data_IF_185723737723
#
_entry.id   IF_185723737723
#
_cell.length_a   1.000
_cell.length_b   1.000
_cell.length_c   1.000
_cell.angle_alpha   90.00
_cell.angle_beta   90.00
_cell.angle_gamma   90.00
#
_symmetry.space_group_name_H-M   'P 1'
#
loop_
_entity.id
_entity.type
_entity.pdbx_description
1 polymer ?
#
# COMPACT_ATOMS: atom_id res chain seq x y z
N UNK A 1 5.00 11.52 -37.05
CA UNK A 1 5.31 10.90 -36.07
C UNK A 1 6.59 10.79 -35.74
N UNK A 2 6.99 11.31 -34.47
CA UNK A 2 7.39 10.33 -33.42
C UNK A 2 6.55 10.65 -32.05
N UNK A 3 5.97 9.50 -31.37
CA UNK A 3 5.05 10.04 -30.40
C UNK A 3 6.13 10.53 -29.36
N UNK A 4 6.56 11.58 -28.86
CA UNK A 4 6.88 11.46 -27.07
C UNK A 4 5.85 11.15 -26.41
N UNK A 5 6.64 10.12 -25.27
CA UNK A 5 5.33 9.46 -24.55
C UNK A 5 6.40 9.38 -22.87
N UNK A 6 5.84 10.93 -22.32
CA UNK A 6 6.21 11.12 -21.15
C UNK A 6 5.95 12.67 -20.35
N UNK A 7 4.55 12.97 -20.05
CA UNK A 7 4.56 14.35 -19.31
C UNK A 7 3.10 13.71 -18.88
N UNK A 8 3.20 12.94 -18.02
CA UNK A 8 2.25 12.79 -16.91
C UNK A 8 2.18 13.11 -15.74
N UNK A 9 3.62 13.86 -15.16
CA UNK A 9 4.26 13.24 -14.05
C UNK A 9 4.56 15.05 -13.76
N UNK A 10 4.53 16.06 -14.03
CA UNK A 10 4.60 17.05 -13.77
C UNK A 10 3.87 17.51 -12.36
N UNK A 11 4.11 16.64 -11.20
CA UNK A 11 3.88 16.78 -9.88
C UNK A 11 4.76 17.85 -9.32
N UNK A 12 4.92 19.03 -8.69
CA UNK A 12 6.05 19.58 -7.50
C UNK A 12 5.96 18.92 -6.56
N UNK A 13 7.59 18.91 -6.40
CA UNK A 13 8.15 18.36 -4.90
C UNK A 13 7.71 18.60 -3.67
N UNK A 14 6.54 19.02 -3.52
CA UNK A 14 5.77 19.95 -2.42
C UNK A 14 5.29 18.70 -1.86
N UNK A 15 4.56 17.63 -1.65
CA UNK A 15 4.26 16.59 -0.91
C UNK A 15 5.16 15.76 -0.11
N UNK A 16 6.64 15.84 -0.28
CA UNK A 16 7.99 15.40 0.89
C UNK A 16 7.93 15.62 2.51
N UNK A 17 7.30 16.63 2.57
CA UNK A 17 7.55 17.58 3.84
C UNK A 17 5.90 17.66 4.64
N UNK A 18 4.95 16.21 4.42
CA UNK A 18 3.58 16.45 5.48
C UNK A 18 3.80 15.55 6.61
N UNK A 19 5.04 15.33 7.15
CA UNK A 19 4.52 14.87 8.76
C UNK A 19 4.41 13.27 8.47
N UNK A 20 5.84 12.56 8.62
CA UNK A 20 5.39 11.45 9.62
C UNK A 20 5.49 11.81 10.96
N UNK A 21 4.12 12.00 11.62
CA UNK A 21 4.62 11.76 13.71
C UNK A 21 4.69 10.80 13.97
N UNK A 22 5.71 10.49 14.54
CA UNK A 22 6.25 9.15 15.26
C UNK A 22 5.37 9.36 16.85
N UNK A 23 4.49 8.92 16.80
CA UNK A 23 4.23 8.00 18.58
C UNK A 23 3.66 6.71 18.95
N UNK A 24 4.59 5.54 19.56
CA UNK A 24 5.08 6.04 20.47
C UNK A 24 5.69 4.37 20.68
N UNK A 25 6.51 4.63 21.88
CA UNK A 25 6.96 3.74 22.76
C UNK A 25 7.35 2.16 22.39
N UNK A 26 9.08 2.42 22.14
CA UNK A 26 9.95 1.59 22.65
C UNK A 26 9.47 -0.06 23.17
N UNK A 27 9.42 -0.93 22.25
CA UNK A 27 9.57 -2.40 22.59
C UNK A 27 10.14 -3.01 21.40
N UNK A 28 11.27 -3.55 21.16
CA UNK A 28 12.32 -4.16 20.13
C UNK A 28 11.16 -5.35 19.25
N UNK A 29 9.89 -4.95 18.67
CA UNK A 29 9.70 -6.08 17.33
C UNK A 29 9.20 -4.64 16.38
N UNK A 30 9.75 -4.11 15.81
CA UNK A 30 9.41 -3.19 15.17
C UNK A 30 8.57 -3.68 13.55
N UNK A 31 7.38 -3.82 13.89
CA UNK A 31 6.20 -4.10 13.13
C UNK A 31 5.40 -2.88 13.35
N UNK A 32 5.46 -1.67 12.09
CA UNK A 32 4.15 -0.80 12.07
C UNK A 32 3.07 -1.18 11.92
N UNK A 33 2.30 -0.37 13.13
CA UNK A 33 0.85 -0.63 13.71
C UNK A 33 0.21 0.18 12.71
N UNK A 34 -0.31 -0.67 11.25
CA UNK A 34 -0.93 0.77 10.39
C UNK A 34 -2.61 -0.04 10.70
N UNK A 35 -2.93 1.11 9.97
CA UNK A 35 -4.39 1.49 9.75
C UNK A 35 -5.21 1.64 8.69
N UNK A 36 -6.77 1.09 8.55
CA UNK A 36 -6.98 0.84 7.08
C UNK A 36 -7.19 2.20 6.58
N UNK A 37 -6.86 3.34 7.18
CA UNK A 37 -6.80 4.79 7.16
C UNK A 37 -5.92 5.11 5.80
N UNK A 38 -4.45 4.10 6.19
CA UNK A 38 -3.21 4.06 5.69
C UNK A 38 -3.03 4.35 3.72
N UNK A 39 -4.22 3.13 3.90
CA UNK A 39 -4.29 2.56 2.68
C UNK A 39 -5.52 2.94 1.60
N UNK A 40 -5.41 4.03 0.61
CA UNK A 40 -5.77 4.58 0.17
C UNK A 40 -6.11 4.26 -1.51
N UNK A 41 -5.22 3.11 -1.94
CA UNK A 41 -5.19 2.73 -3.26
C UNK A 41 -5.53 1.12 -3.39
N UNK A 42 -6.09 0.36 -3.84
CA UNK A 42 -5.95 -1.21 -4.03
C UNK A 42 -6.44 -1.84 -5.37
N UNK A 43 -5.83 -2.76 -5.36
CA UNK A 43 -6.07 -3.50 -6.45
C UNK A 43 -6.87 -4.51 -6.39
N UNK A 44 -8.09 -4.71 -7.33
CA UNK A 44 -8.85 -5.83 -7.02
C UNK A 44 -8.11 -6.96 -8.08
N UNK A 45 -8.17 -8.40 -7.61
CA UNK A 45 -7.90 -9.37 -8.42
C UNK A 45 -8.94 -10.75 -8.65
N UNK A 46 -9.17 -11.12 -9.80
CA UNK A 46 -10.24 -12.02 -9.85
C UNK A 46 -9.81 -13.23 -9.63
N UNK A 47 -8.64 -13.76 -9.51
CA UNK A 47 -7.55 -14.94 -9.71
C UNK A 47 -6.66 -15.02 -8.70
N UNK A 48 -6.28 -16.35 -7.66
CA UNK A 48 -5.37 -16.19 -7.01
C UNK A 48 -4.14 -15.82 -7.90
N UNK A 49 -3.84 -16.54 -8.93
CA UNK A 49 -2.58 -16.42 -9.59
C UNK A 49 -2.34 -14.50 -9.58
N UNK A 50 -3.55 -13.94 -10.39
CA UNK A 50 -3.01 -12.72 -10.01
C UNK A 50 -3.10 -11.93 -8.65
N UNK A 51 -3.60 -12.38 -7.45
CA UNK A 51 -3.25 -12.15 -6.35
C UNK A 51 -1.77 -11.84 -5.69
N UNK A 52 -1.38 -13.83 -6.54
CA UNK A 52 0.11 -13.95 -6.18
C UNK A 52 0.94 -13.11 -6.72
N UNK A 53 0.74 -12.50 -8.37
CA UNK A 53 1.40 -11.51 -9.05
C UNK A 53 1.67 -10.35 -8.30
N UNK A 54 0.69 -9.51 -7.92
CA UNK A 54 0.66 -8.30 -7.42
C UNK A 54 1.31 -8.49 -5.84
N UNK A 55 1.07 -9.60 -5.09
CA UNK A 55 1.36 -9.59 -3.63
C UNK A 55 3.43 -9.30 -4.12
N UNK A 56 3.91 -10.93 -5.10
CA UNK A 56 5.08 -10.52 -5.70
C UNK A 56 5.53 -9.35 -5.96
N UNK A 57 4.92 -8.02 -6.50
CA UNK A 57 5.05 -7.11 -7.29
C UNK A 57 5.38 -5.59 -6.07
N UNK A 58 4.57 -6.23 -5.20
CA UNK A 58 5.16 -5.35 -3.65
C UNK A 58 6.78 -5.23 -2.57
N UNK A 59 6.96 -3.92 -2.49
CA UNK A 59 7.92 -3.72 -1.82
C UNK A 59 8.28 -4.06 -0.72
N UNK A 60 7.30 -3.95 0.25
CA UNK A 60 6.94 -3.80 1.59
C UNK A 60 5.67 -4.99 1.67
N UNK A 61 5.71 -5.75 2.73
CA UNK A 61 4.58 -6.47 3.20
C UNK A 61 4.10 -6.04 4.44
N UNK A 62 3.21 -5.29 4.81
CA UNK A 62 2.45 -5.12 6.16
C UNK A 62 1.48 -6.38 6.49
N UNK A 63 1.16 -6.27 7.93
CA UNK A 63 0.34 -7.35 8.74
C UNK A 63 -1.03 -7.24 8.04
N UNK A 64 -1.53 -8.64 7.91
CA UNK A 64 -3.22 -8.29 7.16
C UNK A 64 -4.06 -7.40 8.65
N UNK A 65 -4.89 -6.51 8.60
CA UNK A 65 -5.61 -6.29 9.18
C UNK A 65 -6.60 -6.40 9.04
N UNK A 66 -7.22 -6.46 10.44
CA UNK A 66 -8.70 -7.51 10.81
C UNK A 66 -9.57 -7.24 9.51
N UNK A 67 -10.10 -8.44 9.11
CA UNK A 67 -11.03 -8.97 8.15
C UNK A 67 -12.50 -7.93 8.52
N UNK A 68 -13.29 -7.20 7.89
CA UNK A 68 -14.15 -6.62 8.33
C UNK A 68 -15.64 -7.61 7.77
N UNK A 69 -15.80 -8.47 9.25
CA UNK A 69 -17.23 -9.81 9.70
C UNK A 69 -17.53 -9.53 8.58
N UNK A 70 -17.49 -10.52 7.02
CA UNK A 70 -18.27 -11.31 6.30
C UNK A 70 -17.68 -11.18 5.07
N UNK A 71 -16.43 -10.58 4.49
CA UNK A 71 -16.29 -10.92 3.35
C UNK A 71 -15.42 -12.57 3.28
N UNK A 72 -15.30 -13.09 2.10
CA UNK A 72 -14.68 -14.14 1.72
C UNK A 72 -13.29 -13.54 1.35
N UNK A 73 -12.99 -12.28 1.11
CA UNK A 73 -11.99 -11.94 0.33
C UNK A 73 -10.55 -11.87 0.50
N UNK A 74 -9.44 -12.28 -0.23
CA UNK A 74 -8.24 -12.07 0.48
C UNK A 74 -7.72 -10.89 0.22
N UNK A 75 -7.03 -10.09 1.52
CA UNK A 75 -6.59 -8.84 1.47
C UNK A 75 -5.71 -8.85 1.44
N UNK A 76 -4.53 -8.09 0.68
CA UNK A 76 -2.61 -8.18 1.05
C UNK A 76 -2.17 -6.87 0.85
N UNK A 77 -1.62 -6.64 2.10
CA UNK A 77 -1.44 -4.78 2.28
C UNK A 77 -0.01 -4.79 2.03
N UNK A 78 0.41 -3.66 1.98
CA UNK A 78 1.69 -3.30 1.59
C UNK A 78 2.23 -1.50 1.46
#
# INVERSE_FOLDING_TARGET
>A
MPRNPQTRWDLPNSLFEAGYNVTSSAVGTDKAIFDYGDYTVGSICALPTELAAAKAMLDEQHQALPARSKDNNMFVLG
#
